data_IF_495784034722
#
_entry.id   IF_495784034722
#
_cell.length_a   1.000
_cell.length_b   1.000
_cell.length_c   1.000
_cell.angle_alpha   90.00
_cell.angle_beta   90.00
_cell.angle_gamma   90.00
#
_symmetry.space_group_name_H-M   'P 1'
#
loop_
_entity.id
_entity.type
_entity.pdbx_description
1 polymer ?
#
# COMPACT_ATOMS: atom_id res chain seq x y z
N UNK A 1 2.24 -9.24 -20.12
CA UNK A 1 2.59 -10.51 -20.51
C UNK A 1 3.68 -11.34 -19.79
N UNK A 2 3.60 -12.46 -18.94
CA UNK A 2 4.88 -13.04 -18.50
C UNK A 2 5.51 -14.31 -19.20
N UNK A 3 6.58 -13.86 -19.81
CA UNK A 3 7.00 -14.71 -21.10
C UNK A 3 7.72 -16.01 -20.24
N UNK A 4 8.28 -15.89 -19.23
CA UNK A 4 8.88 -17.45 -18.08
C UNK A 4 7.53 -18.11 -17.86
N UNK A 5 6.36 -18.01 -18.02
CA UNK A 5 4.87 -18.35 -18.32
C UNK A 5 5.03 -20.00 -19.57
N UNK A 6 5.61 -19.13 -20.20
CA UNK A 6 6.20 -20.55 -21.64
C UNK A 6 6.79 -21.46 -21.72
N UNK A 7 7.49 -21.10 -20.52
CA UNK A 7 8.98 -22.28 -20.58
C UNK A 7 8.47 -22.94 -19.09
N UNK A 8 7.51 -22.35 -18.44
CA UNK A 8 7.32 -23.23 -16.91
C UNK A 8 6.84 -24.73 -17.45
N UNK A 9 7.36 -25.28 -16.31
CA UNK A 9 6.61 -26.77 -16.09
C UNK A 9 5.43 -26.40 -15.29
N UNK A 10 4.39 -27.57 -15.45
CA UNK A 10 3.37 -27.65 -14.76
C UNK A 10 3.38 -27.95 -13.57
N UNK A 11 3.65 -29.19 -13.87
CA UNK A 11 3.73 -30.06 -12.24
C UNK A 11 5.00 -29.62 -11.19
N UNK A 12 5.97 -28.87 -11.52
CA UNK A 12 7.05 -28.33 -10.61
C UNK A 12 6.83 -26.73 -10.45
N UNK A 13 6.52 -25.99 -11.52
CA UNK A 13 6.63 -24.78 -11.06
C UNK A 13 4.67 -24.43 -11.14
N UNK A 14 3.68 -24.44 -12.18
CA UNK A 14 2.38 -24.07 -12.05
C UNK A 14 1.61 -24.86 -10.77
N UNK A 15 1.77 -25.94 -10.78
CA UNK A 15 0.76 -26.37 -9.76
C UNK A 15 1.16 -26.02 -8.14
N UNK A 16 2.39 -25.66 -7.78
CA UNK A 16 2.62 -25.52 -6.62
C UNK A 16 2.01 -24.11 -6.11
N UNK A 17 1.79 -23.36 -7.14
CA UNK A 17 0.90 -22.24 -7.37
C UNK A 17 -0.67 -22.22 -7.15
N UNK A 18 -1.16 -23.16 -7.75
CA UNK A 18 -2.42 -23.29 -7.49
C UNK A 18 -2.98 -24.28 -6.48
N UNK A 19 -1.97 -24.84 -5.66
CA UNK A 19 -2.01 -25.56 -4.18
C UNK A 19 -1.79 -24.18 -3.46
N UNK A 20 -1.19 -23.34 -3.62
CA UNK A 20 -0.71 -22.33 -2.28
C UNK A 20 -2.28 -21.83 -2.66
N UNK A 21 -3.24 -21.35 -3.87
CA UNK A 21 -4.58 -20.54 -3.93
C UNK A 21 -5.61 -21.48 -3.15
N UNK A 22 -5.18 -22.72 -3.75
CA UNK A 22 -6.34 -23.27 -2.88
C UNK A 22 -6.70 -23.92 -1.32
N UNK A 23 -5.26 -23.98 -1.12
CA UNK A 23 -4.89 -24.96 0.75
C UNK A 23 -4.08 -23.71 1.76
N UNK A 24 -3.92 -22.62 0.88
CA UNK A 24 -2.81 -21.59 1.77
C UNK A 24 -4.00 -20.55 1.69
N UNK A 25 -4.34 -20.20 0.58
CA UNK A 25 -5.52 -18.96 0.89
C UNK A 25 -6.52 -19.29 0.70
N UNK A 26 -7.54 -20.45 0.49
CA UNK A 26 -8.49 -21.05 1.07
C UNK A 26 -9.41 -20.49 -0.40
N UNK A 27 -9.01 -20.06 -1.65
CA UNK A 27 -9.24 -20.05 -3.13
C UNK A 27 -10.14 -21.18 -3.54
N UNK A 28 -11.39 -20.78 -4.15
CA UNK A 28 -12.18 -22.47 -4.83
C UNK A 28 -11.80 -22.14 -5.91
N UNK A 29 -11.42 -23.06 -6.87
CA UNK A 29 -10.83 -23.20 -8.41
C UNK A 29 -11.44 -22.64 -9.10
N UNK A 30 -12.66 -22.39 -8.96
CA UNK A 30 -13.51 -21.36 -10.03
C UNK A 30 -13.16 -19.98 -10.00
N UNK A 31 -12.69 -19.63 -8.95
CA UNK A 31 -11.53 -18.24 -8.61
C UNK A 31 -10.61 -17.95 -9.06
N UNK A 32 -10.07 -18.80 -9.24
CA UNK A 32 -8.60 -19.10 -9.61
C UNK A 32 -7.95 -17.57 -10.93
N UNK A 33 -8.70 -17.88 -12.00
CA UNK A 33 -9.02 -17.05 -13.00
C UNK A 33 -8.84 -15.43 -12.52
N UNK A 34 -9.64 -15.18 -11.44
CA UNK A 34 -10.10 -13.98 -11.36
C UNK A 34 -8.41 -13.83 -10.13
N UNK A 35 -7.84 -14.15 -9.41
CA UNK A 35 -6.88 -13.94 -8.93
C UNK A 35 -5.75 -14.04 -9.54
N UNK A 36 -5.31 -14.64 -10.71
CA UNK A 36 -4.67 -14.94 -11.65
C UNK A 36 -4.42 -13.52 -12.35
N UNK A 37 -5.57 -13.31 -12.91
CA UNK A 37 -6.04 -12.15 -13.53
C UNK A 37 -5.51 -10.51 -12.52
N UNK A 38 -5.23 -11.07 -11.84
CA UNK A 38 -5.35 -9.85 -10.74
C UNK A 38 -4.16 -9.74 -10.52
N UNK A 39 -3.05 -10.60 -10.28
CA UNK A 39 -1.75 -10.53 -9.79
C UNK A 39 -1.03 -11.73 -10.80
N UNK A 40 -0.33 -11.61 -12.13
CA UNK A 40 -0.45 -12.56 -12.93
C UNK A 40 1.26 -13.28 -12.59
N UNK A 41 2.02 -12.41 -11.52
CA UNK A 41 3.13 -12.39 -11.02
C UNK A 41 3.07 -13.76 -10.00
N UNK A 42 2.11 -14.06 -9.43
CA UNK A 42 1.65 -15.37 -8.40
C UNK A 42 2.58 -16.69 -9.40
N UNK A 43 2.51 -16.82 -10.55
CA UNK A 43 2.52 -18.30 -11.54
C UNK A 43 4.23 -18.24 -11.56
N UNK A 44 4.57 -17.31 -11.65
CA UNK A 44 6.50 -16.90 -11.68
C UNK A 44 6.87 -16.75 -10.14
N UNK A 45 6.04 -17.00 -9.32
CA UNK A 45 7.15 -16.56 -7.86
C UNK A 45 6.84 -18.53 -7.01
N UNK A 46 8.16 -17.42 -6.82
CA UNK A 46 8.03 -19.46 -5.64
C UNK A 46 7.78 -19.47 -4.73
N UNK A 47 6.74 -20.53 -4.56
CA UNK A 47 6.01 -20.64 -3.27
C UNK A 47 6.51 -21.06 -2.20
N UNK A 48 7.77 -21.67 -2.18
CA UNK A 48 8.42 -22.05 -0.67
C UNK A 48 8.86 -20.73 -0.53
N UNK A 49 9.96 -19.92 -1.49
CA UNK A 49 10.60 -19.15 -1.07
C UNK A 49 10.48 -17.61 -1.00
N UNK A 50 9.24 -17.56 -1.42
CA UNK A 50 8.72 -15.96 -1.85
C UNK A 50 7.01 -15.99 -1.34
N UNK A 51 5.83 -16.68 -1.46
CA UNK A 51 4.56 -16.77 -1.57
C UNK A 51 3.94 -17.13 -0.05
N UNK A 52 4.61 -18.17 0.48
CA UNK A 52 4.35 -18.70 1.68
C UNK A 52 5.50 -18.29 2.52
N UNK A 53 6.60 -17.26 2.83
CA UNK A 53 7.18 -16.56 3.29
C UNK A 53 6.65 -15.58 3.44
N UNK A 54 6.07 -14.12 2.50
CA UNK A 54 5.20 -13.34 2.67
C UNK A 54 3.83 -13.62 3.14
N UNK A 55 3.57 -14.41 3.21
CA UNK A 55 2.10 -14.97 3.71
C UNK A 55 2.17 -15.38 5.29
N UNK A 56 3.11 -15.62 5.58
CA UNK A 56 3.30 -15.76 6.97
C UNK A 56 3.93 -14.68 7.74
N UNK A 57 4.27 -13.73 7.15
CA UNK A 57 5.08 -12.50 7.87
C UNK A 57 3.92 -11.58 7.61
N UNK A 58 2.57 -11.54 7.06
CA UNK A 58 1.26 -10.81 6.58
C UNK A 58 1.08 -10.93 8.13
N UNK A 59 0.51 -12.33 8.25
CA UNK A 59 0.15 -13.14 9.08
C UNK A 59 0.20 -12.31 10.39
N UNK A 60 1.43 -12.72 10.66
CA UNK A 60 2.41 -12.03 12.02
C UNK A 60 2.20 -10.69 12.16
N UNK A 61 2.03 -9.98 11.29
CA UNK A 61 1.78 -8.69 11.29
C UNK A 61 0.35 -8.74 11.66
N UNK A 62 -0.54 -9.48 11.45
CA UNK A 62 -1.85 -9.29 11.81
C UNK A 62 -3.09 -9.08 10.60
N UNK A 63 -2.66 -9.25 9.44
CA UNK A 63 -2.90 -9.19 8.05
C UNK A 63 -4.51 -11.10 8.02
N UNK A 64 -5.12 -11.11 8.55
CA UNK A 64 -5.70 -12.33 8.77
C UNK A 64 -6.49 -12.71 7.90
N UNK A 65 -7.37 -11.49 7.06
CA UNK A 65 -8.22 -11.73 5.93
C UNK A 65 -7.77 -12.23 4.83
N UNK A 66 -7.98 -13.18 4.44
CA UNK A 66 -7.02 -13.98 3.14
C UNK A 66 -7.82 -13.66 1.99
N UNK A 67 -8.93 -13.61 2.56
CA UNK A 67 -9.89 -13.12 0.93
C UNK A 67 -9.24 -11.33 0.42
N UNK A 68 -9.45 -11.00 1.34
CA UNK A 68 -8.69 -9.45 0.92
C UNK A 68 -6.68 -9.50 0.77
N UNK A 69 -6.19 -10.62 0.91
CA UNK A 69 -5.01 -10.90 0.35
C UNK A 69 -5.43 -11.44 -1.11
N UNK A 70 -5.90 -12.24 -1.39
CA UNK A 70 -6.10 -12.99 -2.66
C UNK A 70 -6.84 -12.34 -3.45
N UNK A 71 -7.68 -11.05 -3.72
CA UNK A 71 -8.33 -10.94 -4.50
C UNK A 71 -8.64 -9.24 -4.46
N UNK A 72 -8.16 -8.91 -3.34
CA UNK A 72 -7.73 -7.15 -3.46
C UNK A 72 -6.50 -6.84 -3.38
N UNK A 73 -4.95 -7.53 -2.80
CA UNK A 73 -3.47 -7.05 -2.30
C UNK A 73 -3.15 -8.47 -2.88
N UNK A 74 -3.15 -9.15 -3.67
CA UNK A 74 -1.97 -10.37 -4.09
C UNK A 74 -0.73 -10.03 -4.46
N UNK A 75 -0.73 -8.49 -4.69
CA UNK A 75 0.65 -7.77 -4.78
C UNK A 75 1.48 -8.57 -4.23
N UNK A 76 0.94 -8.07 -2.30
CA UNK A 76 1.75 -8.43 -1.17
C UNK A 76 2.12 -9.99 -0.92
N UNK A 77 1.55 -10.91 -1.53
CA UNK A 77 2.06 -11.76 -1.53
C UNK A 77 3.28 -12.31 -2.81
N UNK A 78 3.20 -11.66 -3.22
CA UNK A 78 4.37 -11.89 -4.49
C UNK A 78 5.67 -10.59 -4.13
N UNK A 79 5.53 -10.39 -2.82
CA UNK A 79 6.83 -9.24 -2.82
C UNK A 79 7.77 -10.04 -1.70
N UNK A 80 9.12 -9.64 -1.88
CA UNK A 80 10.65 -10.43 -0.97
C UNK A 80 9.80 -9.60 0.64
N UNK A 81 10.09 -10.44 1.38
CA UNK A 81 9.94 -10.40 2.52
C UNK A 81 11.05 -9.21 3.69
N UNK A 82 12.46 -9.83 2.94
CA UNK A 82 13.86 -8.79 3.06
C UNK A 82 14.05 -7.85 2.47
N UNK A 83 13.34 -7.66 1.17
CA UNK A 83 13.66 -6.83 0.27
C UNK A 83 12.68 -5.64 0.29
N UNK A 84 11.42 -5.90 0.38
CA UNK A 84 10.10 -5.33 0.09
C UNK A 84 9.49 -4.79 1.83
N UNK A 85 9.00 -5.52 1.83
CA UNK A 85 7.96 -5.41 3.26
C UNK A 85 8.79 -4.74 4.19
N UNK A 86 9.88 -5.55 5.16
CA UNK A 86 10.62 -4.88 6.49
C UNK A 86 10.93 -3.74 5.87
N UNK A 87 11.89 -3.49 5.05
CA UNK A 87 12.35 -2.12 4.41
C UNK A 87 11.29 -0.99 4.53
N UNK A 88 10.15 -1.28 4.11
CA UNK A 88 8.58 -0.40 4.78
C UNK A 88 8.33 0.35 6.18
N UNK A 89 8.49 -0.92 6.65
CA UNK A 89 8.27 -0.92 8.07
C UNK A 89 9.47 -0.05 8.45
N UNK A 90 10.55 -0.49 8.24
CA UNK A 90 12.05 -0.21 8.97
C UNK A 90 11.80 1.58 8.35
N UNK A 91 11.52 1.68 7.39
CA UNK A 91 11.65 2.96 7.36
C UNK A 91 9.94 4.16 7.47
N UNK A 92 9.13 3.63 7.96
CA UNK A 92 8.17 3.87 8.45
C UNK A 92 8.38 4.30 9.94
N UNK A 93 9.60 3.49 10.70
CA UNK A 93 9.80 3.43 12.03
C UNK A 93 11.35 5.01 12.09
N UNK A 94 11.55 4.79 11.03
CA UNK A 94 13.10 5.67 10.98
C UNK A 94 12.62 7.17 10.34
N UNK A 95 11.17 7.26 10.57
CA UNK A 95 10.60 8.66 10.92
C UNK A 95 10.23 9.11 11.49
N UNK A 96 10.17 8.17 12.81
CA UNK A 96 9.50 8.46 14.11
C UNK A 96 8.91 7.92 14.64
N UNK A 97 7.66 6.58 13.43
CA UNK A 97 6.38 6.20 13.89
C UNK A 97 6.77 4.87 14.73
N UNK A 98 6.20 4.59 15.90
CA UNK A 98 6.60 3.65 16.78
C UNK A 98 6.45 2.14 15.28
N UNK A 99 7.05 1.07 16.22
CA UNK A 99 6.46 -0.56 15.48
C UNK A 99 5.10 -0.62 15.22
N UNK A 100 5.00 0.05 16.30
CA UNK A 100 3.47 -0.85 16.61
C UNK A 100 2.06 0.26 15.71
N UNK A 101 2.51 1.39 15.84
CA UNK A 101 1.77 2.22 14.33
C UNK A 101 1.91 2.13 13.02
N UNK A 102 3.38 1.53 13.14
CA UNK A 102 3.79 1.63 11.45
C UNK A 102 2.68 0.30 10.94
N UNK A 103 2.96 -0.35 11.95
CA UNK A 103 1.76 -1.94 11.89
C UNK A 103 0.88 -1.72 11.63
N UNK A 104 0.26 -1.25 12.74
CA UNK A 104 -1.37 0.04 12.65
C UNK A 104 -1.81 0.40 11.24
N UNK A 105 -0.77 1.27 10.90
CA UNK A 105 -0.68 1.90 9.76
C UNK A 105 -0.77 0.77 8.05
N UNK A 106 -0.25 0.36 7.99
CA UNK A 106 -0.39 -0.53 6.96
C UNK A 106 -1.19 -1.47 6.98
N UNK A 107 -1.82 -2.17 7.88
CA UNK A 107 -3.15 -2.88 8.32
C UNK A 107 -4.06 -2.11 7.58
N UNK A 108 -4.29 -0.81 7.92
CA UNK A 108 -5.19 -0.04 7.48
C UNK A 108 -5.20 0.66 5.94
N UNK A 109 -3.78 0.76 5.60
CA UNK A 109 -3.58 1.20 4.15
C UNK A 109 -1.91 0.11 3.55
N UNK A 110 -2.57 -1.32 3.33
CA UNK A 110 -2.01 -2.04 2.38
C UNK A 110 -0.96 -1.59 1.24
N UNK A 111 -1.60 -0.45 0.74
CA UNK A 111 -0.75 -0.05 -0.40
C UNK A 111 0.22 0.64 0.00
N UNK A 112 1.02 0.90 1.17
CA UNK A 112 2.31 1.51 1.74
C UNK A 112 2.81 0.57 1.47
N UNK A 113 3.03 -0.99 1.44
CA UNK A 113 3.81 -1.57 0.80
C UNK A 113 4.32 -1.56 -0.53
N UNK A 114 3.31 -0.98 -0.97
CA UNK A 114 3.86 -0.52 -3.21
C UNK A 114 4.67 0.21 -3.44
N UNK A 115 4.53 1.36 -2.48
CA UNK A 115 5.33 2.98 -2.40
C UNK A 115 6.78 2.69 -2.42
N UNK A 116 7.36 3.36 -3.37
CA UNK A 116 8.90 3.17 -3.59
C UNK A 116 9.21 3.80 -2.02
N UNK A 117 10.70 4.14 -1.32
CA UNK A 117 11.11 4.71 -0.57
C UNK A 117 11.64 5.82 -0.98
N UNK A 118 13.00 6.08 -2.07
CA UNK A 118 13.23 6.66 -2.25
C UNK A 118 12.30 8.18 -3.40
N UNK A 119 10.87 7.46 -4.21
CA UNK A 119 10.42 8.01 -4.95
C UNK A 119 9.31 8.53 -4.54
N UNK A 120 8.72 8.29 -3.39
CA UNK A 120 7.31 8.37 -2.99
C UNK A 120 7.47 8.58 -1.26
N UNK A 121 7.57 7.90 -0.58
CA UNK A 121 7.35 8.17 0.96
C UNK A 121 8.69 9.49 1.28
N UNK A 122 9.90 9.55 1.23
CA UNK A 122 10.70 10.46 1.08
C UNK A 122 10.42 11.74 0.41
N UNK A 123 10.17 11.76 -0.49
CA UNK A 123 9.90 13.57 -0.83
C UNK A 123 8.58 14.06 -0.25
N UNK A 124 7.35 12.79 0.01
CA UNK A 124 6.25 13.15 0.66
C UNK A 124 6.69 13.61 2.29
N UNK A 125 7.13 13.08 2.71
CA UNK A 125 7.80 13.07 4.05
C UNK A 125 8.21 14.07 4.18
N UNK A 126 9.08 14.36 3.42
CA UNK A 126 10.12 15.83 2.99
C UNK A 126 9.30 17.11 3.11
N UNK A 127 8.05 16.93 2.25
CA UNK A 127 7.55 18.00 2.27
C UNK A 127 6.33 18.04 3.22
N UNK A 128 5.48 17.02 3.95
CA UNK A 128 5.32 17.32 5.21
C UNK A 128 5.64 17.74 6.56
N UNK A 129 7.00 17.32 6.76
CA UNK A 129 7.41 18.01 7.66
C UNK A 129 8.09 19.52 7.81
N UNK A 130 9.08 19.54 6.35
CA UNK A 130 9.59 20.94 6.17
C UNK A 130 8.26 21.91 5.59
N UNK A 131 7.50 21.82 5.27
CA UNK A 131 6.90 22.90 4.34
C UNK A 131 5.58 22.91 5.41
N UNK A 132 4.82 22.20 5.10
CA UNK A 132 3.50 21.58 5.86
C UNK A 132 3.30 21.71 7.11
N UNK A 133 4.77 21.79 8.10
CA UNK A 133 4.83 21.16 9.16
C UNK A 133 4.07 20.85 10.33
N UNK A 134 3.60 19.80 9.58
CA UNK A 134 2.74 18.87 10.18
C UNK A 134 3.37 17.55 11.11
N UNK A 135 1.94 17.60 12.24
CA UNK A 135 2.70 16.12 13.12
C UNK A 135 2.12 15.02 12.70
N UNK A 136 3.15 14.14 13.28
CA UNK A 136 3.25 12.36 13.04
C UNK A 136 1.83 11.91 13.04
N UNK A 137 1.41 12.25 14.20
CA UNK A 137 0.09 11.74 14.57
C UNK A 137 -0.93 12.01 13.24
N UNK A 138 -1.15 13.17 12.38
CA UNK A 138 -1.85 13.55 11.08
C UNK A 138 -1.50 12.55 10.09
N UNK A 139 -0.22 12.05 9.66
CA UNK A 139 -0.01 10.97 9.29
C UNK A 139 0.03 9.24 9.79
N UNK A 140 -0.23 8.96 10.93
CA UNK A 140 -0.65 7.85 11.41
C UNK A 140 -1.78 8.00 11.26
N UNK A 141 -2.91 8.81 11.16
CA UNK A 141 -4.47 8.63 11.65
C UNK A 141 -4.86 8.77 9.99
N UNK A 142 -3.93 9.33 8.71
CA UNK A 142 -4.25 9.38 7.71
C UNK A 142 -2.93 9.31 6.57
N UNK A 143 -2.86 7.81 6.89
CA UNK A 143 -1.87 6.79 5.91
C UNK A 143 -2.00 7.12 4.28
N UNK A 144 -3.21 7.34 3.76
CA UNK A 144 -3.57 7.55 2.57
C UNK A 144 -2.67 8.81 1.86
N UNK A 145 -2.32 9.84 2.77
CA UNK A 145 -1.55 11.04 2.40
C UNK A 145 -0.21 10.08 1.18
N UNK A 146 0.10 8.90 1.59
CA UNK A 146 0.94 8.97 1.24
C UNK A 146 0.64 8.17 -0.57
N UNK A 147 -0.37 8.21 -0.78
CA UNK A 147 -1.24 7.57 -1.81
C UNK A 147 -1.68 8.82 -3.12
N UNK A 148 -1.12 9.92 -2.17
CA UNK A 148 -1.74 11.48 -3.31
C UNK A 148 -0.86 12.11 -3.89
N UNK A 149 -0.75 12.18 -5.25
CA UNK A 149 0.35 12.90 -5.92
C UNK A 149 1.01 14.34 -5.29
N UNK A 150 2.39 14.13 -4.87
CA UNK A 150 3.09 15.33 -4.57
C UNK A 150 2.81 16.45 -5.23
N UNK A 151 3.30 16.57 -6.94
CA UNK A 151 2.67 17.45 -7.15
C UNK A 151 1.72 18.03 -8.12
N UNK A 152 1.05 16.76 -7.90
CA UNK A 152 -0.63 17.27 -8.60
C UNK A 152 -1.73 17.10 -7.68
N UNK A 153 -1.24 16.90 -6.23
CA UNK A 153 -2.37 17.10 -5.31
C UNK A 153 -1.93 17.48 -3.57
N UNK A 154 -1.16 17.56 -3.42
CA UNK A 154 -0.46 17.33 -2.14
C UNK A 154 -0.16 19.12 -2.15
N UNK A 155 1.07 19.68 -2.87
CA UNK A 155 1.33 20.93 -3.04
C UNK A 155 0.54 22.19 -3.86
N UNK A 156 -0.52 21.77 -4.71
CA UNK A 156 -1.28 22.62 -5.18
C UNK A 156 -2.20 22.71 -3.84
N UNK A 157 -3.07 21.97 -3.37
CA UNK A 157 -3.96 22.17 -2.02
C UNK A 157 -3.25 22.84 -1.22
N UNK A 158 -2.75 22.60 -0.60
CA UNK A 158 -1.49 22.67 0.36
C UNK A 158 -1.63 24.29 0.10
N UNK A 159 -0.92 24.83 -0.70
CA UNK A 159 -0.45 26.15 -0.81
C UNK A 159 -1.90 27.45 -1.26
N UNK A 160 -2.87 26.58 -1.76
CA UNK A 160 -4.35 27.22 -1.78
C UNK A 160 -4.75 27.56 -0.40
N UNK A 161 -4.40 26.21 0.67
CA UNK A 161 -5.18 26.46 2.22
C UNK A 161 -4.05 27.31 2.73
N UNK A 162 -3.06 27.55 2.65
CA UNK A 162 -2.37 28.49 3.07
C UNK A 162 -2.36 29.64 3.11
N UNK A 163 -2.99 30.21 1.64
CA UNK A 163 -3.38 31.29 1.28
C UNK A 163 -4.60 32.23 1.31
N UNK A 164 -5.48 31.41 1.38
CA UNK A 164 -6.90 31.27 2.14
C UNK A 164 -6.78 31.58 3.45
N UNK A 165 -5.71 31.20 4.48
CA UNK A 165 -5.53 31.28 6.11
C UNK A 165 -6.47 30.37 6.82
N UNK A 166 -6.75 29.37 6.05
CA UNK A 166 -7.94 28.28 6.78
C UNK A 166 -7.49 27.31 7.55
N UNK A 167 -7.98 26.39 8.03
CA UNK A 167 -7.05 24.90 8.71
C UNK A 167 -8.23 24.23 8.34
N UNK A 168 -7.69 23.07 7.66
CA UNK A 168 -8.36 22.03 6.95
C UNK A 168 -7.18 20.29 7.44
N UNK A 169 -8.11 19.92 7.88
CA UNK A 169 -7.35 18.33 8.18
C UNK A 169 -7.52 17.45 6.68
N UNK A 170 -6.03 16.63 6.61
CA UNK A 170 -5.50 15.97 5.79
C UNK A 170 -6.47 15.70 4.91
N UNK A 171 -7.28 14.82 5.82
CA UNK A 171 -8.13 13.58 4.70
C UNK A 171 -9.02 14.50 3.91
N UNK A 172 -9.58 15.78 4.48
CA UNK A 172 -10.66 16.69 3.87
C UNK A 172 -10.41 17.36 2.75
N UNK A 173 -8.80 17.76 2.80
CA UNK A 173 -7.97 18.09 1.80
C UNK A 173 -7.90 17.20 0.50
N UNK A 174 -7.32 16.35 1.06
CA UNK A 174 -6.87 15.50 0.18
C UNK A 174 -7.99 14.81 -0.83
N UNK A 175 -8.63 13.94 0.38
CA UNK A 175 -9.93 13.11 -0.23
C UNK A 175 -10.98 14.00 -1.56
N UNK A 176 -10.79 15.12 -1.00
CA UNK A 176 -12.05 15.59 -1.84
C UNK A 176 -12.80 15.97 -2.91
N UNK A 177 -13.06 16.14 -4.15
CA UNK A 177 -13.28 16.58 -5.12
C UNK A 177 -13.03 17.60 -5.45
N UNK A 178 -12.16 18.10 -6.81
CA UNK A 178 -11.94 19.19 -7.03
C UNK A 178 -12.73 20.53 -6.84
N UNK A 179 -14.16 20.04 -7.16
CA UNK A 179 -15.27 20.74 -6.90
C UNK A 179 -15.51 21.13 -5.66
N UNK A 180 -15.75 20.05 -4.47
CA UNK A 180 -15.85 20.12 -2.97
C UNK A 180 -14.23 20.93 -2.37
N UNK A 181 -13.35 20.56 -2.46
CA UNK A 181 -12.31 21.69 -2.42
C UNK A 181 -12.37 22.86 -2.56
N UNK A 182 -12.76 23.53 -3.98
CA UNK A 182 -13.42 24.66 -4.34
C UNK A 182 -14.64 25.24 -3.76
N UNK A 183 -14.67 24.38 -2.98
CA UNK A 183 -16.36 25.07 -2.19
C UNK A 183 -15.64 25.53 -0.85
N UNK A 184 -14.62 24.37 0.00
CA UNK A 184 -14.24 24.42 0.85
C UNK A 184 -13.64 25.73 0.84
N UNK A 185 -12.58 25.68 0.09
CA UNK A 185 -11.82 27.18 0.51
C UNK A 185 -12.94 28.39 -0.05
N UNK A 186 -13.97 28.85 -0.56
CA UNK A 186 -14.75 29.67 -0.42
C UNK A 186 -15.58 29.50 0.76
N UNK A 187 -15.69 28.88 1.46
CA UNK A 187 -16.63 28.76 2.70
C UNK A 187 -15.74 29.10 4.20
N UNK A 188 -14.41 29.09 3.96
CA UNK A 188 -14.01 29.58 5.36
C UNK A 188 -13.59 28.79 5.76
N UNK A 189 -13.38 27.24 5.54
CA UNK A 189 -12.96 26.26 6.27
C UNK A 189 -13.88 25.54 7.82
N UNK A 190 -14.13 24.60 7.23
CA UNK A 190 -14.78 24.05 8.79
C UNK A 190 -13.78 22.78 9.86
#
# INVERSE_FOLDING_TARGET
MCPQILTSDIKTDLNPVFNFLSYDLKVPEQNFRKVINKCPRLLISSVRDQLKPALFYLQRLGFKDLYALAYQDPILLVSRVEKTLIPKLDYLVSIGFSKDDAVGMVLRCPGLFTFSIENNFKPKFEYFDKEMKGELEELKEFPQYFAFSLEKRIKPRHTEVVQCGIGVSLPLMLKSTDEEFRELIRQGGG
#
